data_IF_268293724143
#
_entry.id   IF_268293724143
#
_cell.length_a   1.000
_cell.length_b   1.000
_cell.length_c   1.000
_cell.angle_alpha   90.00
_cell.angle_beta   90.00
_cell.angle_gamma   90.00
#
_symmetry.space_group_name_H-M   'P 1'
#
loop_
_entity.id
_entity.type
_entity.pdbx_description
1 polymer ?
#
# COMPACT_ATOMS: atom_id res chain seq x y z
N UNK A 1 -61.54 65.54 11.44
CA UNK A 1 -60.71 66.55 11.57
C UNK A 1 -59.56 65.57 10.74
N UNK A 2 -58.88 65.88 10.21
CA UNK A 2 -57.23 65.38 9.56
C UNK A 2 -56.75 63.83 10.04
N UNK A 3 -56.49 63.03 9.34
CA UNK A 3 -55.60 63.25 8.33
C UNK A 3 -53.92 62.80 8.89
N UNK A 4 -53.46 61.44 8.33
CA UNK A 4 -51.98 61.06 7.57
C UNK A 4 -51.99 59.88 7.30
N UNK A 5 -52.07 58.94 6.43
CA UNK A 5 -50.93 59.25 4.81
C UNK A 5 -49.63 58.71 5.40
N UNK A 6 -49.08 57.54 5.34
CA UNK A 6 -49.15 56.77 3.69
C UNK A 6 -48.46 55.49 3.84
N UNK A 7 -49.23 54.37 3.46
CA UNK A 7 -48.76 53.79 2.13
C UNK A 7 -47.09 53.07 2.12
N UNK A 8 -47.25 51.57 2.00
CA UNK A 8 -47.59 50.83 1.06
C UNK A 8 -46.69 50.02 1.08
N UNK A 9 -47.14 48.43 1.04
CA UNK A 9 -48.19 48.05 -0.20
C UNK A 9 -48.21 46.14 -0.28
N UNK A 10 -49.43 45.44 0.30
CA UNK A 10 -49.38 44.12 -0.21
C UNK A 10 -49.52 43.98 -1.55
N UNK A 11 -49.14 43.49 -1.52
CA UNK A 11 -49.53 42.52 -3.33
C UNK A 11 -49.02 40.70 -3.16
N UNK A 12 -50.22 39.82 -2.86
CA UNK A 12 -49.85 38.59 -3.62
C UNK A 12 -50.41 38.55 -4.86
N UNK A 13 -49.64 37.79 -5.70
CA UNK A 13 -50.27 36.87 -6.33
C UNK A 13 -48.90 35.88 -7.65
N UNK A 14 -49.21 34.46 -7.21
CA UNK A 14 -48.65 33.30 -8.16
C UNK A 14 -49.20 33.73 -10.12
N UNK A 15 -48.03 33.57 -10.41
CA UNK A 15 -47.90 32.69 -12.03
C UNK A 15 -47.45 31.44 -12.04
N UNK A 16 -47.24 30.64 -11.49
CA UNK A 16 -47.00 29.18 -12.56
C UNK A 16 -46.80 29.67 -14.15
N UNK A 17 -45.88 29.26 -15.16
CA UNK A 17 -45.78 27.69 -15.68
C UNK A 17 -44.50 28.15 -16.25
N UNK A 18 -44.37 27.03 -17.05
CA UNK A 18 -43.36 26.78 -18.53
C UNK A 18 -42.12 27.25 -19.04
N UNK A 19 -40.87 26.76 -19.08
CA UNK A 19 -40.41 26.00 -20.01
C UNK A 19 -39.29 25.42 -19.98
N UNK A 20 -39.23 24.02 -19.98
CA UNK A 20 -38.57 22.83 -20.59
C UNK A 20 -37.11 22.65 -20.45
N UNK A 21 -36.47 21.63 -20.27
CA UNK A 21 -34.83 20.94 -19.78
C UNK A 21 -34.15 21.61 -20.95
N UNK A 22 -32.91 21.08 -20.57
CA UNK A 22 -32.71 19.15 -20.94
C UNK A 22 -32.07 19.23 -19.46
N UNK A 23 -32.13 17.61 -19.85
CA UNK A 23 -31.16 17.12 -18.48
C UNK A 23 -29.72 17.05 -19.45
N UNK A 24 -28.43 17.15 -18.69
CA UNK A 24 -27.16 17.42 -18.47
C UNK A 24 -26.65 15.49 -18.99
N UNK A 25 -27.25 15.29 -19.71
CA UNK A 25 -27.26 13.96 -20.38
C UNK A 25 -25.93 13.88 -20.86
N UNK A 26 -24.68 12.85 -21.01
CA UNK A 26 -23.59 12.78 -21.92
C UNK A 26 -22.63 13.47 -21.36
N UNK A 27 -21.46 13.03 -20.92
CA UNK A 27 -20.25 12.44 -21.19
C UNK A 27 -19.91 11.55 -20.41
N UNK A 28 -20.29 9.82 -20.53
CA UNK A 28 -19.44 8.79 -20.54
C UNK A 28 -17.84 9.08 -21.20
N UNK A 29 -17.40 9.79 -20.75
CA UNK A 29 -15.77 9.91 -21.29
C UNK A 29 -15.57 8.71 -20.66
N UNK A 30 -15.37 7.37 -21.61
CA UNK A 30 -14.89 5.89 -21.62
C UNK A 30 -13.54 6.41 -22.07
N UNK A 31 -13.19 7.19 -21.21
CA UNK A 31 -11.39 7.17 -21.31
C UNK A 31 -10.55 5.96 -20.54
N UNK A 32 -10.42 4.89 -21.85
CA UNK A 32 -9.31 4.08 -21.85
C UNK A 32 -8.21 4.73 -22.03
N UNK A 33 -7.90 5.90 -21.30
CA UNK A 33 -6.40 6.46 -20.92
C UNK A 33 -5.86 5.45 -19.87
N UNK A 34 -4.55 5.07 -20.24
CA UNK A 34 -3.88 4.34 -19.79
C UNK A 34 -3.07 5.84 -19.49
N UNK A 35 -2.86 7.17 -19.02
CA UNK A 35 -2.36 7.77 -19.02
C UNK A 35 -1.87 8.51 -18.20
N UNK A 36 -0.42 8.32 -18.21
CA UNK A 36 0.34 8.78 -16.80
C UNK A 36 -0.10 10.76 -16.51
N UNK A 37 -0.70 10.56 -15.25
CA UNK A 37 -1.64 11.09 -14.19
C UNK A 37 0.03 11.52 -13.64
N UNK A 38 -0.54 13.16 -12.80
CA UNK A 38 0.63 13.56 -12.13
C UNK A 38 0.56 12.42 -10.38
N UNK A 39 -0.54 13.01 -9.83
CA UNK A 39 -0.47 11.39 -8.80
C UNK A 39 -0.64 10.11 -9.13
N UNK A 40 -0.69 9.29 -10.55
CA UNK A 40 -0.07 8.14 -10.28
C UNK A 40 1.10 8.16 -10.18
N UNK A 41 1.83 9.36 -10.93
CA UNK A 41 3.68 9.04 -11.04
C UNK A 41 4.12 9.12 -9.42
N UNK A 42 3.54 10.27 -8.92
CA UNK A 42 3.61 10.61 -7.18
C UNK A 42 3.57 8.98 -6.59
N UNK A 43 2.40 7.77 -6.75
CA UNK A 43 1.86 6.46 -6.24
C UNK A 43 3.34 5.49 -6.60
N UNK A 44 3.55 5.62 -8.19
CA UNK A 44 4.71 5.03 -8.45
C UNK A 44 6.02 5.05 -8.22
N UNK A 45 6.67 6.56 -7.86
CA UNK A 45 7.73 6.42 -7.02
C UNK A 45 7.73 6.23 -5.36
N UNK A 46 6.37 6.37 -4.82
CA UNK A 46 6.46 6.22 -3.63
C UNK A 46 6.20 4.37 -3.39
N UNK A 47 5.80 3.63 -4.46
CA UNK A 47 5.96 2.25 -4.28
C UNK A 47 7.52 1.79 -4.72
N UNK A 48 8.16 2.46 -5.56
CA UNK A 48 9.93 2.13 -6.21
C UNK A 48 10.43 2.47 -4.44
N UNK A 49 10.32 3.63 -4.09
CA UNK A 49 11.08 3.96 -3.30
C UNK A 49 11.21 2.96 -1.71
N UNK A 50 9.43 3.11 -1.32
CA UNK A 50 9.10 2.06 -0.38
C UNK A 50 9.72 0.63 -0.81
N UNK A 51 9.60 -0.31 -1.45
CA UNK A 51 10.08 -1.36 -1.91
C UNK A 51 11.34 -1.36 -1.83
N UNK A 52 12.11 -0.17 -2.47
CA UNK A 52 13.65 -0.31 -2.42
C UNK A 52 14.07 -0.08 -0.97
N UNK A 53 13.95 0.62 -0.08
CA UNK A 53 14.33 0.58 1.24
C UNK A 53 14.08 -0.56 2.00
N UNK A 54 12.44 -1.17 2.26
CA UNK A 54 11.94 -2.50 2.64
C UNK A 54 12.65 -3.45 2.08
N UNK A 55 13.31 -3.83 0.82
CA UNK A 55 13.86 -5.00 0.56
C UNK A 55 15.54 -4.73 1.02
N UNK A 56 15.77 -3.34 0.99
CA UNK A 56 17.47 -3.28 1.39
C UNK A 56 17.10 -3.53 2.15
N UNK A 57 16.86 -2.55 3.51
CA UNK A 57 17.35 -3.00 4.97
C UNK A 57 16.54 -4.36 5.42
N UNK A 58 15.45 -5.11 4.80
CA UNK A 58 15.13 -6.51 5.15
C UNK A 58 16.34 -7.49 5.04
N UNK A 59 17.00 -7.26 3.71
CA UNK A 59 18.30 -8.47 2.75
C UNK A 59 19.45 -8.00 3.31
N UNK A 60 19.43 -6.86 3.50
CA UNK A 60 20.84 -6.15 4.53
C UNK A 60 20.92 -6.73 5.87
N UNK A 61 19.98 -6.82 6.94
CA UNK A 61 20.10 -7.47 8.16
C UNK A 61 20.28 -9.06 7.77
N UNK A 62 19.87 -9.72 6.91
CA UNK A 62 20.55 -11.44 6.69
C UNK A 62 21.57 -11.19 6.59
N UNK A 63 22.61 -10.39 5.26
CA UNK A 63 24.01 -10.30 4.93
C UNK A 63 24.75 -9.94 6.05
N UNK A 64 24.11 -9.01 6.69
CA UNK A 64 24.49 -8.54 7.81
C UNK A 64 25.07 -9.62 9.14
N UNK A 65 23.90 -10.71 9.20
CA UNK A 65 23.86 -11.67 10.03
C UNK A 65 24.63 -12.51 9.74
N UNK A 66 24.84 -13.17 8.43
CA UNK A 66 25.76 -14.19 7.77
C UNK A 66 27.13 -13.91 7.82
N UNK A 67 27.58 -12.48 7.71
CA UNK A 67 28.98 -11.96 7.86
C UNK A 67 29.43 -12.06 9.21
N UNK A 68 28.54 -11.61 10.24
CA UNK A 68 28.97 -11.34 11.52
C UNK A 68 28.75 -12.45 12.16
N UNK A 69 28.90 -13.75 12.18
CA UNK A 69 29.06 -14.63 12.97
C UNK A 69 27.55 -14.75 13.55
N UNK A 70 26.15 -14.58 12.62
CA UNK A 70 25.12 -14.80 13.38
C UNK A 70 24.25 -13.55 14.40
N UNK A 71 25.01 -12.73 14.82
CA UNK A 71 24.80 -11.99 15.77
C UNK A 71 23.12 -11.14 16.08
N UNK A 72 22.95 -10.48 14.86
CA UNK A 72 21.43 -10.46 14.75
C UNK A 72 20.14 -11.42 15.14
N UNK A 73 20.62 -12.76 14.73
CA UNK A 73 19.72 -13.68 15.18
C UNK A 73 18.30 -13.54 14.34
N UNK A 74 17.77 -14.96 14.20
CA UNK A 74 15.61 -14.44 13.86
C UNK A 74 14.96 -13.35 14.56
N UNK A 75 15.10 -13.29 15.16
CA UNK A 75 14.45 -12.38 16.27
C UNK A 75 14.65 -10.25 15.79
N UNK A 76 16.15 -10.58 15.55
CA UNK A 76 16.53 -9.13 14.89
C UNK A 76 16.63 -9.07 13.64
N UNK A 77 16.95 -10.21 12.33
CA UNK A 77 15.87 -9.89 11.19
C UNK A 77 14.50 -9.40 11.34
N UNK A 78 13.59 -10.12 12.25
CA UNK A 78 12.21 -10.36 11.98
C UNK A 78 11.67 -8.64 12.38
N UNK A 79 12.50 -7.96 13.45
CA UNK A 79 12.39 -6.69 14.04
C UNK A 79 12.97 -5.61 12.98
N UNK A 80 13.98 -5.79 12.49
CA UNK A 80 13.79 -5.12 11.23
C UNK A 80 13.00 -5.28 9.81
N UNK A 81 12.34 -6.21 9.55
CA UNK A 81 11.67 -6.18 8.09
C UNK A 81 10.29 -5.87 8.90
N UNK A 82 9.70 -6.33 10.36
CA UNK A 82 8.82 -5.38 10.65
C UNK A 82 8.67 -3.88 10.90
N UNK A 83 9.79 -3.63 11.29
CA UNK A 83 9.87 -1.88 11.66
C UNK A 83 10.60 -0.75 10.42
N UNK A 84 10.75 -1.59 9.10
CA UNK A 84 11.01 -1.24 7.93
C UNK A 84 9.73 -0.84 7.28
N UNK A 85 8.81 -1.68 7.44
CA UNK A 85 7.30 -1.42 7.23
C UNK A 85 6.54 -0.63 7.57
N UNK A 86 6.40 -0.62 9.38
CA UNK A 86 5.98 0.64 9.92
C UNK A 86 6.23 1.59 9.63
N UNK A 87 7.55 2.23 9.28
CA UNK A 87 8.14 3.36 8.87
C UNK A 87 7.74 3.72 7.68
N UNK A 88 7.73 2.42 6.35
CA UNK A 88 7.54 3.31 5.73
C UNK A 88 6.46 3.08 5.04
N UNK A 89 4.90 2.75 5.66
CA UNK A 89 3.79 2.75 5.49
C UNK A 89 3.35 4.37 6.59
N UNK A 90 3.83 4.49 7.42
CA UNK A 90 3.69 6.17 8.00
C UNK A 90 4.15 6.99 7.10
N UNK A 91 5.66 6.84 6.15
CA UNK A 91 5.90 7.39 5.75
C UNK A 91 5.78 7.97 4.26
N UNK A 92 5.34 7.15 3.52
CA UNK A 92 4.53 7.14 2.64
C UNK A 92 3.18 6.61 1.72
N UNK A 93 2.86 5.89 3.05
CA UNK A 93 1.58 4.99 2.51
C UNK A 93 0.04 5.95 2.39
N UNK A 94 0.26 7.17 2.74
CA UNK A 94 -0.43 8.69 2.54
C UNK A 94 -0.70 8.80 0.69
N UNK A 95 0.61 9.16 0.05
CA UNK A 95 0.88 8.79 -1.19
C UNK A 95 0.13 7.70 -2.30
N UNK A 96 0.98 6.65 -1.81
CA UNK A 96 0.68 5.39 -2.35
C UNK A 96 -0.28 4.40 -2.05
N UNK A 97 -0.75 3.89 -0.86
CA UNK A 97 -1.59 3.34 0.06
C UNK A 97 -0.12 1.85 0.89
N UNK A 98 1.02 2.25 0.43
CA UNK A 98 2.05 1.79 1.00
C UNK A 98 2.29 0.36 0.30
N UNK A 99 1.96 -0.06 -0.72
CA UNK A 99 1.68 -1.53 -0.70
C UNK A 99 2.92 -2.34 -0.82
N UNK A 100 3.53 -1.50 -1.91
CA UNK A 100 5.19 -2.08 -1.20
C UNK A 100 5.34 -4.20 -1.86
N UNK A 101 4.81 -4.60 -2.12
CA UNK A 101 4.02 -5.58 -2.55
C UNK A 101 2.91 -6.16 -3.87
N UNK A 102 3.71 -7.52 -5.08
CA UNK A 102 2.51 -7.63 -5.70
C UNK A 102 1.78 -8.34 -5.26
N UNK A 103 1.27 -9.10 -3.98
CA UNK A 103 0.64 -10.01 -3.57
C UNK A 103 -0.64 -9.04 -2.41
N UNK A 104 0.36 -7.91 -2.08
CA UNK A 104 -0.43 -7.25 -1.30
C UNK A 104 -1.67 -6.05 -2.70
N UNK A 105 -0.90 -5.67 -3.60
CA UNK A 105 -1.29 -5.22 -4.44
C UNK A 105 -3.20 -5.84 -5.06
N UNK A 106 -2.67 -6.70 -5.95
CA UNK A 106 -3.79 -7.82 -6.32
C UNK A 106 -4.87 -8.44 -5.25
N UNK A 107 -4.45 -8.47 -3.81
CA UNK A 107 -5.33 -8.71 -2.89
C UNK A 107 -6.10 -7.43 -2.62
N UNK A 108 -5.50 -6.15 -2.79
CA UNK A 108 -6.66 -4.84 -2.77
C UNK A 108 -7.15 -5.00 -3.93
N UNK A 109 -7.21 -5.34 -5.28
CA UNK A 109 -7.38 -5.13 -6.42
C UNK A 109 -8.80 -6.07 -6.40
N UNK A 110 -8.70 -6.95 -5.82
CA UNK A 110 -9.37 -8.67 -6.39
C UNK A 110 -10.46 -7.85 -4.84
N UNK A 111 -10.19 -7.32 -3.79
CA UNK A 111 -10.96 -6.75 -2.92
C UNK A 111 -12.00 -5.28 -3.47
N UNK A 112 -11.84 -4.77 -4.43
CA UNK A 112 -12.21 -3.69 -5.21
C UNK A 112 -11.84 -2.45 -4.22
N UNK A 113 -10.88 -2.30 -3.60
CA UNK A 113 -9.94 -1.01 -2.88
C UNK A 113 -9.04 -0.61 -3.70
N UNK A 114 -8.52 -1.07 -4.78
CA UNK A 114 -8.02 -0.86 -5.61
C UNK A 114 -8.08 -0.86 -6.91
N UNK A 115 -7.85 0.15 -7.68
CA UNK A 115 -8.06 0.01 -9.57
C UNK A 115 -7.47 -0.67 -10.34
N UNK A 116 -8.14 -2.30 -10.81
CA UNK A 116 -7.54 -2.91 -11.09
C UNK A 116 -6.14 -2.69 -12.61
N UNK A 117 -6.86 -1.37 -13.52
CA UNK A 117 -5.93 -1.32 -14.43
C UNK A 117 -4.42 -0.36 -13.99
N UNK A 118 -4.52 -0.01 -12.62
CA UNK A 118 -3.13 0.64 -11.79
C UNK A 118 -2.36 -0.67 -11.69
N UNK A 119 -2.63 -1.96 -11.58
CA UNK A 119 -2.04 -3.32 -10.72
C UNK A 119 -0.33 -3.32 -11.46
N UNK A 120 -0.94 -3.17 -12.78
CA UNK A 120 0.50 -4.02 -13.48
C UNK A 120 1.90 -2.42 -13.28
N UNK A 121 0.83 -1.46 -13.05
CA UNK A 121 2.03 -0.87 -13.17
C UNK A 121 2.91 -0.82 -11.75
N UNK A 122 2.34 -0.74 -10.62
CA UNK A 122 2.16 -0.74 -9.37
C UNK A 122 3.32 -2.05 -8.83
N UNK A 123 3.21 -3.00 -9.99
CA UNK A 123 3.89 -4.31 -9.48
C UNK A 123 5.39 -4.09 -10.64
N UNK A 124 5.06 -3.57 -11.89
CA UNK A 124 6.36 -3.07 -12.20
C UNK A 124 7.69 -1.65 -11.22
N UNK A 125 6.77 -0.98 -11.10
CA UNK A 125 7.44 -0.36 -9.95
C UNK A 125 7.83 -1.08 -8.67
N UNK A 126 6.98 -2.05 -7.79
CA UNK A 126 8.07 -2.75 -6.62
C UNK A 126 9.12 -3.66 -7.25
N UNK A 127 9.18 -4.10 -8.65
CA UNK A 127 10.03 -5.06 -9.11
C UNK A 127 11.32 -4.65 -9.48
N UNK A 128 10.88 -3.29 -9.58
CA UNK A 128 12.21 -2.49 -9.78
C UNK A 128 12.72 -1.58 -8.67
N UNK A 129 11.73 -1.15 -7.77
CA UNK A 129 12.50 -1.06 -6.55
C UNK A 129 13.36 -2.11 -5.63
N UNK A 130 13.07 -3.32 -5.88
CA UNK A 130 13.31 -4.73 -4.97
C UNK A 130 14.25 -4.92 -6.00
N UNK A 131 14.91 -5.14 -7.45
CA UNK A 131 15.85 -5.04 -8.15
C UNK A 131 17.25 -3.98 -7.91
N UNK A 132 17.07 -2.84 -7.79
CA UNK A 132 17.59 -1.84 -7.59
C UNK A 132 18.41 -1.66 -6.18
N UNK A 133 17.11 -2.62 -5.04
CA UNK A 133 17.80 -2.66 -3.76
C UNK A 133 19.11 -3.92 -3.82
N UNK A 134 18.74 -4.91 -4.61
CA UNK A 134 19.27 -6.17 -4.55
C UNK A 134 20.38 -5.86 -5.13
N UNK A 135 21.08 -5.07 -6.24
CA UNK A 135 21.59 -4.85 -6.70
C UNK A 135 22.61 -3.43 -5.65
N UNK A 136 22.03 -2.80 -5.19
CA UNK A 136 22.82 -2.36 -4.23
C UNK A 136 23.34 -2.98 -3.14
N UNK A 137 22.76 -3.97 -2.27
CA UNK A 137 23.13 -4.68 -1.40
C UNK A 137 24.45 -5.85 -2.06
N UNK A 138 24.01 -5.76 -3.40
CA UNK A 138 25.29 -6.58 -3.92
C UNK A 138 26.78 -5.84 -4.18
N UNK A 139 26.66 -4.72 -4.37
CA UNK A 139 27.44 -3.32 -4.65
C UNK A 139 28.44 -2.93 -2.89
N UNK A 140 27.33 -3.06 -2.16
CA UNK A 140 28.29 -2.67 -0.80
C UNK A 140 28.63 -3.61 -0.17
N UNK A 141 27.80 -4.95 -0.39
CA UNK A 141 28.50 -5.81 0.53
C UNK A 141 29.55 -6.46 0.01
N UNK A 142 30.39 -6.58 0.53
CA UNK A 142 31.93 -7.54 -0.17
C UNK A 142 31.68 -8.97 0.44
N UNK A 143 30.80 -9.57 0.36
CA UNK A 143 30.76 -11.48 1.14
C UNK A 143 30.84 -11.96 0.07
N UNK A 144 30.31 -13.75 0.18
CA UNK A 144 29.97 -14.56 -0.71
C UNK A 144 29.11 -13.79 -1.66
N UNK A 145 29.45 -14.63 -3.00
CA UNK A 145 28.37 -14.10 -3.97
C UNK A 145 27.09 -14.85 -4.45
N UNK A 146 27.21 -15.84 -3.37
CA UNK A 146 26.18 -16.80 -3.11
C UNK A 146 25.11 -16.43 -1.94
N UNK A 147 25.20 -15.62 -1.07
CA UNK A 147 24.55 -15.34 0.12
C UNK A 147 23.42 -14.69 -0.55
N UNK A 148 22.29 -16.01 -0.64
CA UNK A 148 20.46 -15.57 -1.32
C UNK A 148 20.02 -15.19 -0.20
N UNK A 149 19.68 -13.64 0.35
CA UNK A 149 18.78 -12.87 1.32
C UNK A 149 17.41 -13.11 1.14
N UNK A 150 16.87 -14.01 0.11
CA UNK A 150 15.32 -14.22 0.47
C UNK A 150 15.23 -15.48 0.73
N UNK A 151 13.80 -15.94 1.20
CA UNK A 151 13.09 -16.92 1.73
C UNK A 151 13.37 -18.28 1.01
N UNK A 152 14.43 -18.86 1.46
CA UNK A 152 14.49 -20.46 0.81
C UNK A 152 13.63 -21.12 1.43
N UNK A 153 12.70 -22.05 0.59
CA UNK A 153 11.72 -22.85 1.06
C UNK A 153 12.39 -24.43 1.89
N UNK A 154 11.50 -24.46 2.62
CA UNK A 154 12.05 -25.51 3.52
C UNK A 154 11.11 -26.66 3.72
N UNK A 155 11.98 -28.02 3.92
CA UNK A 155 10.66 -29.01 3.49
C UNK A 155 10.33 -29.49 2.33
N UNK A 156 9.12 -29.77 1.98
CA UNK A 156 8.18 -29.91 0.54
C UNK A 156 7.71 -29.11 0.20
N UNK A 157 7.70 -29.04 -1.11
CA UNK A 157 7.06 -27.82 -2.05
C UNK A 157 5.58 -27.77 -1.25
N UNK A 158 4.85 -29.00 -1.46
CA UNK A 158 3.52 -27.99 -0.56
C UNK A 158 3.92 -27.46 1.15
N UNK A 159 4.17 -28.31 1.70
CA UNK A 159 4.79 -27.37 3.41
C UNK A 159 5.17 -25.88 2.75
N UNK A 160 5.73 -25.78 2.46
CA UNK A 160 6.36 -23.79 1.91
C UNK A 160 4.96 -23.42 1.40
N UNK A 161 4.11 -24.26 0.44
CA UNK A 161 2.99 -23.54 0.30
C UNK A 161 2.27 -23.29 1.47
N UNK A 162 2.16 -24.16 1.92
CA UNK A 162 0.42 -23.77 3.05
C UNK A 162 1.38 -22.56 3.83
N UNK A 163 2.60 -22.84 4.08
CA UNK A 163 3.30 -21.86 5.02
C UNK A 163 2.60 -19.86 4.68
N UNK A 164 3.76 -19.97 3.38
CA UNK A 164 3.07 -18.57 2.45
C UNK A 164 1.82 -18.21 2.22
N UNK A 165 0.98 -19.35 2.26
CA UNK A 165 -0.73 -19.18 1.77
C UNK A 165 -1.02 -18.61 3.54
N UNK A 166 -0.54 -19.10 4.83
CA UNK A 166 -1.20 -18.52 6.07
C UNK A 166 -0.73 -17.54 6.20
N UNK A 167 0.72 -17.18 6.16
CA UNK A 167 1.50 -15.93 6.43
C UNK A 167 0.34 -14.92 5.57
N UNK A 168 0.47 -15.08 4.20
CA UNK A 168 -0.02 -13.88 3.39
C UNK A 168 -1.75 -13.55 3.68
N UNK A 169 -2.37 -14.78 3.98
CA UNK A 169 -3.99 -14.64 4.16
C UNK A 169 -3.47 -13.63 5.90
N UNK A 170 -2.78 -14.11 6.88
CA UNK A 170 -2.59 -13.20 8.29
C UNK A 170 -2.64 -12.31 7.58
N UNK A 171 -1.14 -11.99 6.97
CA UNK A 171 -0.99 -10.42 6.53
C UNK A 171 -2.25 -9.74 6.32
N UNK A 172 -3.12 -9.99 5.06
CA UNK A 172 -4.07 -9.01 4.43
C UNK A 172 -5.11 -9.49 5.02
N UNK A 173 -5.48 -10.21 6.05
CA UNK A 173 -6.66 -10.16 7.02
C UNK A 173 -6.02 -9.02 7.76
N UNK A 174 -5.70 -8.46 8.62
CA UNK A 174 -4.79 -7.80 9.24
C UNK A 174 -4.79 -6.18 8.88
N UNK A 175 -3.94 -6.06 7.48
CA UNK A 175 -4.35 -4.90 6.51
C UNK A 175 -5.75 -4.26 5.92
N UNK A 176 -6.68 -5.54 5.62
CA UNK A 176 -7.50 -5.34 5.26
C UNK A 176 -9.13 -4.59 6.94
N UNK A 177 -8.58 -5.64 7.38
CA UNK A 177 -9.20 -5.11 8.75
C UNK A 177 -8.95 -3.69 9.29
N UNK A 178 -7.49 -3.34 9.21
CA UNK A 178 -7.27 -1.94 9.78
C UNK A 178 -7.45 -0.72 8.70
N UNK A 179 -7.37 -1.60 6.97
CA UNK A 179 -7.37 -0.68 6.40
C UNK A 179 -8.80 -0.20 5.58
N UNK A 180 -10.05 -0.83 6.20
CA UNK A 180 -11.34 -1.07 5.59
C UNK A 180 -12.43 -0.48 6.93
N UNK A 181 -12.09 -1.39 8.59
CA UNK A 181 -13.07 -0.84 9.26
C UNK A 181 -12.85 0.62 10.21
N UNK A 182 -14.00 1.60 9.74
CA UNK A 182 -13.79 2.78 10.41
C UNK A 182 -13.86 2.64 12.28
N UNK A 183 -14.52 1.51 12.53
CA UNK A 183 -13.59 1.52 13.84
C UNK A 183 -12.54 1.15 14.32
N UNK A 184 -11.61 0.65 13.13
CA UNK A 184 -10.10 0.89 13.63
C UNK A 184 -9.00 2.14 13.91
N UNK A 185 -8.62 2.09 14.20
CA UNK A 185 -7.71 3.61 14.69
C UNK A 185 -6.76 3.24 13.53
N UNK A 186 -7.13 3.94 12.16
CA UNK A 186 -6.28 4.57 11.28
C UNK A 186 -4.99 5.10 11.40
N UNK A 187 -5.25 5.75 12.17
CA UNK A 187 -3.20 6.16 12.50
C UNK A 187 -1.97 4.63 13.50
N UNK A 188 -2.88 4.02 13.91
CA UNK A 188 -1.88 2.33 14.12
C UNK A 188 -1.68 1.53 13.17
N UNK A 189 -2.30 2.04 11.78
CA UNK A 189 -2.20 0.78 10.98
C UNK A 189 -0.75 0.78 10.40
N UNK A 190 0.07 1.95 10.95
CA UNK A 190 1.50 1.19 10.04
C UNK A 190 2.22 0.46 11.31
N UNK A 191 1.59 0.54 12.49
CA UNK A 191 2.50 -0.21 13.57
C UNK A 191 1.50 -2.01 13.91
N UNK A 192 0.48 -1.82 13.02
CA UNK A 192 -0.03 -3.33 13.20
C UNK A 192 -0.04 -3.93 11.69
N UNK A 193 0.47 -3.43 10.47
CA UNK A 193 1.25 -4.27 9.57
C UNK A 193 2.43 -4.41 10.22
N UNK A 194 3.61 -3.53 10.35
CA UNK A 194 4.92 -3.56 10.41
C UNK A 194 4.85 -4.86 11.98
N UNK A 195 4.09 -4.89 12.66
CA UNK A 195 3.75 -6.21 13.42
C UNK A 195 3.58 -7.58 12.75
N UNK A 196 2.36 -7.22 11.98
CA UNK A 196 2.40 -8.37 11.63
C UNK A 196 3.34 -8.80 10.55
N UNK A 197 4.32 -8.47 10.07
CA UNK A 197 5.44 -8.84 9.20
C UNK A 197 6.54 -9.01 10.08
N UNK A 198 6.49 -8.60 10.84
CA UNK A 198 7.75 -9.32 12.16
C UNK A 198 6.88 -10.49 12.54
N UNK A 199 5.67 -10.78 13.05
CA UNK A 199 5.52 -11.93 13.31
C UNK A 199 5.66 -12.86 12.00
N UNK A 200 5.40 -12.69 11.19
CA UNK A 200 4.85 -13.62 9.88
C UNK A 200 6.31 -14.22 9.43
N UNK A 201 7.63 -13.10 9.56
CA UNK A 201 8.89 -13.21 9.74
C UNK A 201 9.78 -14.37 10.62
N UNK A 202 9.16 -13.97 12.17
CA UNK A 202 9.41 -14.41 13.12
C UNK A 202 9.49 -16.40 13.22
N UNK A 203 7.67 -16.69 12.51
CA UNK A 203 7.43 -17.66 12.79
C UNK A 203 7.54 -18.49 11.50
N UNK A 204 7.71 -17.97 10.16
CA UNK A 204 7.83 -18.75 8.68
C UNK A 204 9.25 -19.00 8.89
N UNK A 205 10.23 -18.26 9.37
CA UNK A 205 11.66 -17.78 9.09
C UNK A 205 12.26 -19.01 9.90
N UNK A 206 11.94 -20.11 9.88
CA UNK A 206 12.44 -21.53 9.99
C UNK A 206 14.00 -21.48 9.62
N UNK A 207 15.39 -21.99 9.96
CA UNK A 207 16.41 -22.46 9.39
C UNK A 207 16.41 -23.94 9.44
#
# INVERSE_FOLDING_TARGET
>A
MAENNGNHGVVLNVNAEANQNPPLSTSKTKDSDVGFTVPLMQKLMAEVLGTYFLIFAGCASVVVNVNNEKVVSLTGISIVWGLAVMVLVYSVGHISGAHFNPAVTIAFATCKRFPLKQVPAYISAQVLGSTMAAGTLRLLFSGPHDVFAGTSPQGSDFQAFVIEFIITFYLMFIISGVATDNRAIGELAGLAVGATVLLNVLFAGRK
#
